data_IF_984084310585
#
_entry.id   IF_984084310585
#
_cell.length_a   1.000
_cell.length_b   1.000
_cell.length_c   1.000
_cell.angle_alpha   90.00
_cell.angle_beta   90.00
_cell.angle_gamma   90.00
#
_symmetry.space_group_name_H-M   'P 1'
#
loop_
_entity.id
_entity.type
_entity.pdbx_description
1 polymer ?
#
# COMPACT_ATOMS: atom_id res chain seq x y z
N UNK A 1 11.94 -7.27 -6.19
CA UNK A 1 13.15 -8.01 -5.24
C UNK A 1 12.27 -8.90 -4.27
N UNK A 2 12.50 -9.95 -3.95
CA UNK A 2 12.10 -10.81 -2.78
C UNK A 2 13.53 -11.10 -1.73
N UNK A 3 13.03 -10.37 -0.62
CA UNK A 3 13.74 -10.23 0.81
C UNK A 3 14.26 -11.69 1.02
N UNK A 4 15.60 -12.57 1.52
CA UNK A 4 15.00 -13.54 2.22
C UNK A 4 15.24 -13.22 3.43
N UNK A 5 15.30 -14.55 4.56
CA UNK A 5 14.51 -14.52 6.14
C UNK A 5 15.90 -13.84 7.15
N UNK A 6 16.68 -13.21 6.67
CA UNK A 6 17.60 -12.97 7.04
C UNK A 6 18.10 -11.25 6.67
N UNK A 7 17.23 -11.01 5.69
CA UNK A 7 16.95 -9.54 5.69
C UNK A 7 15.71 -8.93 6.24
N UNK A 8 14.86 -9.96 6.44
CA UNK A 8 13.63 -9.22 6.95
C UNK A 8 14.06 -8.95 8.42
N UNK A 9 15.13 -9.90 9.02
CA UNK A 9 15.38 -9.43 10.58
C UNK A 9 15.91 -7.81 10.66
N UNK A 10 16.74 -7.93 9.18
CA UNK A 10 17.83 -6.29 9.77
C UNK A 10 16.54 -4.97 8.97
N UNK A 11 15.70 -4.94 8.30
CA UNK A 11 14.53 -4.69 7.57
C UNK A 11 13.50 -4.41 9.34
N UNK A 12 13.48 -4.84 9.87
CA UNK A 12 12.71 -5.09 11.34
C UNK A 12 12.66 -3.83 11.99
N UNK A 13 14.08 -2.93 12.36
CA UNK A 13 14.05 -1.44 12.96
C UNK A 13 13.37 -0.77 12.04
N UNK A 14 13.90 -0.64 10.71
CA UNK A 14 13.24 0.37 9.83
C UNK A 14 11.58 0.28 9.29
N UNK A 15 11.25 -1.07 9.18
CA UNK A 15 9.60 -0.73 9.44
C UNK A 15 8.78 -0.43 10.35
N UNK A 16 9.53 -0.79 11.76
CA UNK A 16 9.25 0.15 12.84
C UNK A 16 9.09 1.48 13.09
N UNK A 17 10.11 2.37 12.39
CA UNK A 17 10.39 3.47 12.22
C UNK A 17 9.15 4.35 11.43
N UNK A 18 9.34 3.71 10.07
CA UNK A 18 7.84 3.35 9.26
C UNK A 18 6.53 3.67 9.34
N UNK A 19 6.08 2.86 10.31
CA UNK A 19 4.95 2.17 11.46
C UNK A 19 5.47 1.62 12.78
N UNK A 20 5.40 3.38 13.27
CA UNK A 20 5.78 3.31 14.99
C UNK A 20 4.24 2.30 15.48
N UNK A 21 3.01 2.43 15.00
CA UNK A 21 2.15 2.11 15.60
C UNK A 21 1.61 0.65 14.79
N UNK A 22 2.56 0.11 14.28
CA UNK A 22 2.43 -1.34 13.80
C UNK A 22 1.86 -2.35 14.80
N UNK A 23 2.09 -2.40 16.62
CA UNK A 23 1.12 -2.80 17.12
C UNK A 23 -0.09 -3.03 17.72
N UNK A 24 -0.94 -1.78 17.02
CA UNK A 24 -1.94 -1.02 16.94
C UNK A 24 -2.99 -1.66 15.76
N UNK A 25 -2.13 -1.73 14.32
CA UNK A 25 -2.90 -2.49 13.11
C UNK A 25 -3.53 -3.00 13.27
N UNK A 26 -4.62 -3.39 13.22
CA UNK A 26 -5.49 -4.52 13.62
C UNK A 26 -5.17 -5.93 12.44
N UNK A 27 -5.46 -7.23 13.14
CA UNK A 27 -5.29 -8.42 12.31
C UNK A 27 -6.78 -8.32 11.32
N UNK A 28 -5.66 -8.45 10.03
CA UNK A 28 -6.54 -8.37 8.47
C UNK A 28 -7.18 -6.90 7.88
N UNK A 29 -5.76 -6.48 7.91
CA UNK A 29 -6.01 -5.27 7.17
C UNK A 29 -4.52 -4.26 6.91
N UNK A 30 -5.22 -3.71 6.28
CA UNK A 30 -3.85 -3.12 5.68
C UNK A 30 -3.33 -1.32 5.95
N UNK A 31 -2.30 -1.17 6.20
CA UNK A 31 -2.43 0.55 6.48
C UNK A 31 -1.29 1.01 5.69
N UNK A 32 -0.86 2.16 5.13
CA UNK A 32 0.06 2.86 4.33
C UNK A 32 0.80 4.06 4.96
N UNK A 33 1.84 4.30 4.58
CA UNK A 33 3.19 5.32 5.02
C UNK A 33 3.76 5.57 3.99
N UNK A 34 4.16 6.90 4.33
CA UNK A 34 5.26 8.00 3.36
C UNK A 34 6.56 7.83 4.01
N UNK A 35 7.41 6.86 3.21
CA UNK A 35 9.15 7.24 4.04
C UNK A 35 9.96 7.58 2.69
N UNK A 36 11.20 8.51 3.66
CA UNK A 36 12.54 8.44 2.47
C UNK A 36 11.93 10.16 2.13
N UNK A 37 13.16 10.56 1.24
CA UNK A 37 12.91 12.07 0.60
C UNK A 37 13.97 11.73 -1.24
N UNK A 38 13.63 13.05 -1.75
CA UNK A 38 13.57 13.07 -2.46
C UNK A 38 13.58 11.63 -3.36
N UNK A 39 14.58 11.05 -3.97
CA UNK A 39 14.63 9.76 -4.99
C UNK A 39 14.51 8.65 -4.15
N UNK A 40 14.69 8.65 -2.75
CA UNK A 40 14.31 7.60 -1.79
C UNK A 40 12.86 7.49 -1.11
N UNK A 41 11.72 8.44 -1.47
CA UNK A 41 10.59 8.45 -1.27
C UNK A 41 9.88 7.29 -1.47
N UNK A 42 9.13 6.55 -1.12
CA UNK A 42 8.45 5.63 -1.33
C UNK A 42 7.19 5.60 -0.52
N UNK A 43 6.02 4.73 -0.88
CA UNK A 43 5.25 4.54 -0.15
C UNK A 43 5.17 2.92 0.11
N UNK A 44 4.88 2.54 1.54
CA UNK A 44 4.91 1.67 2.02
C UNK A 44 3.48 1.23 2.45
N UNK A 45 3.42 -0.19 2.23
CA UNK A 45 1.91 -0.60 2.72
C UNK A 45 1.84 -1.98 3.17
N UNK A 46 1.60 -1.88 4.65
CA UNK A 46 1.58 -2.91 5.68
C UNK A 46 0.24 -3.78 5.60
N UNK A 47 0.43 -5.02 5.38
CA UNK A 47 -0.55 -5.52 5.47
C UNK A 47 -0.16 -6.61 6.36
N UNK A 48 -1.30 -7.22 7.92
CA UNK A 48 -1.21 -7.69 8.85
C UNK A 48 -2.23 -8.41 8.40
N UNK A 49 -1.91 -10.24 9.21
CA UNK A 49 -2.95 -10.73 8.82
C UNK A 49 -2.76 -12.06 9.72
N UNK A 50 -3.63 -12.97 9.49
CA UNK A 50 -3.65 -14.38 10.19
C UNK A 50 -3.42 -15.14 9.19
N UNK A 51 -2.91 -16.50 9.54
CA UNK A 51 -2.10 -18.05 8.59
C UNK A 51 -3.10 -17.48 7.15
N UNK A 52 -4.04 -17.60 7.42
CA UNK A 52 -4.91 -17.97 6.25
C UNK A 52 -4.99 -16.96 5.19
N UNK A 53 -4.57 -14.97 5.64
CA UNK A 53 -4.62 -14.31 4.98
C UNK A 53 -2.77 -14.44 4.34
N UNK A 54 -1.81 -14.58 4.82
CA UNK A 54 -0.67 -14.14 4.85
C UNK A 54 0.07 -15.23 3.74
N UNK A 55 -0.42 -17.18 4.13
CA UNK A 55 0.30 -18.01 3.69
C UNK A 55 0.12 -17.87 2.14
N UNK A 56 -0.72 -17.13 1.33
CA UNK A 56 -0.85 -17.22 0.16
C UNK A 56 0.33 -16.57 -0.33
N UNK A 57 0.58 -14.96 0.18
CA UNK A 57 1.63 -14.47 -0.25
C UNK A 57 3.30 -14.82 0.45
N UNK A 58 3.31 -15.80 1.30
CA UNK A 58 4.30 -16.78 2.01
C UNK A 58 4.70 -17.94 0.67
N UNK A 59 3.54 -18.45 0.16
CA UNK A 59 3.77 -19.67 -0.51
C UNK A 59 3.93 -18.95 -1.72
N UNK A 60 3.82 -18.11 -2.62
CA UNK A 60 4.75 -17.40 -3.37
C UNK A 60 5.94 -17.04 -3.72
N UNK A 61 6.73 -18.05 -3.78
CA UNK A 61 8.26 -18.09 -3.93
C UNK A 61 8.64 -17.48 -5.47
N UNK A 62 8.14 -17.46 -5.75
CA UNK A 62 8.58 -16.57 -7.47
C UNK A 62 8.00 -15.36 -7.95
N UNK A 63 7.80 -14.79 -6.93
CA UNK A 63 6.33 -13.55 -7.02
C UNK A 63 5.84 -13.65 -7.91
N UNK A 64 5.40 -14.69 -8.53
CA UNK A 64 4.50 -14.64 -9.37
C UNK A 64 2.21 -14.18 -9.07
N UNK A 65 2.64 -13.96 -8.02
CA UNK A 65 0.98 -13.28 -7.90
C UNK A 65 0.90 -11.95 -9.02
N UNK A 66 -0.12 -12.41 -9.26
CA UNK A 66 -0.66 -11.17 -10.58
C UNK A 66 -1.07 -10.06 -9.83
N UNK A 67 -0.61 -8.58 -9.72
CA UNK A 67 -1.26 -7.59 -9.29
C UNK A 67 -2.41 -7.11 -9.59
N UNK A 68 -3.17 -6.29 -9.61
CA UNK A 68 -3.95 -5.40 -10.46
C UNK A 68 -4.67 -4.03 -9.35
N UNK A 69 -3.97 -3.32 -9.39
CA UNK A 69 -3.92 -2.01 -8.74
C UNK A 69 -5.88 -0.96 -9.32
N UNK A 70 -6.59 -0.68 -8.51
CA UNK A 70 -7.52 0.01 -9.10
C UNK A 70 -7.35 1.05 -8.08
N UNK A 71 -7.69 2.64 -9.01
CA UNK A 71 -7.48 3.57 -7.76
C UNK A 71 -9.54 4.97 -8.22
N UNK A 72 -9.82 4.75 -7.93
CA UNK A 72 -11.19 5.16 -7.85
C UNK A 72 -10.83 6.89 -6.71
N UNK A 73 -11.79 7.66 -7.37
CA UNK A 73 -11.90 8.82 -7.43
C UNK A 73 -13.80 8.98 -6.31
N UNK A 74 -13.66 8.51 -5.25
CA UNK A 74 -15.25 9.01 -4.41
C UNK A 74 -15.58 9.80 -3.79
N UNK A 75 -16.87 10.86 -4.64
CA UNK A 75 -17.04 12.08 -3.88
C UNK A 75 -17.73 11.71 -2.46
N UNK A 76 -16.96 12.45 -1.75
CA UNK A 76 -17.52 12.84 -0.49
C UNK A 76 -19.14 13.42 -0.21
N UNK A 77 -19.75 13.20 1.12
CA UNK A 77 -20.98 13.51 1.24
C UNK A 77 -21.53 14.40 0.95
N UNK A 78 -20.44 15.31 1.25
CA UNK A 78 -20.63 16.79 0.54
C UNK A 78 -20.60 17.30 -0.55
N UNK A 79 -20.60 16.35 -1.59
CA UNK A 79 -20.53 16.31 -3.14
C UNK A 79 -19.12 17.00 -3.31
N UNK A 80 -18.64 17.82 -2.71
CA UNK A 80 -17.46 18.62 -3.77
C UNK A 80 -16.40 18.11 -3.88
N UNK A 81 -15.72 17.51 -2.50
CA UNK A 81 -14.42 17.28 -2.76
C UNK A 81 -14.25 15.68 -2.47
N UNK A 82 -13.35 14.92 -3.06
CA UNK A 82 -13.39 13.50 -3.33
C UNK A 82 -12.19 12.84 -2.68
N UNK A 83 -12.64 11.65 -2.25
CA UNK A 83 -11.53 10.52 -1.86
C UNK A 83 -10.90 10.14 -2.39
N UNK A 84 -9.40 9.51 -2.42
CA UNK A 84 -8.86 8.62 -3.44
C UNK A 84 -8.98 7.64 -2.49
N UNK A 85 -9.23 6.36 -3.63
CA UNK A 85 -9.44 5.11 -3.24
C UNK A 85 -8.26 4.27 -3.65
N UNK A 86 -7.42 3.54 -3.36
CA UNK A 86 -6.41 2.44 -3.95
C UNK A 86 -6.87 1.14 -3.83
N UNK A 87 -7.15 0.45 -4.70
CA UNK A 87 -7.79 -0.95 -4.72
C UNK A 87 -6.66 -2.20 -4.76
N UNK A 88 -6.28 -3.05 -4.38
CA UNK A 88 -4.76 -3.70 -4.36
C UNK A 88 -5.66 -4.98 -4.59
N UNK A 89 -5.23 -6.13 -5.74
CA UNK A 89 -5.95 -7.14 -6.03
C UNK A 89 -4.64 -7.88 -6.10
N UNK A 90 -4.55 -8.85 -5.43
CA UNK A 90 -3.49 -10.21 -5.73
C UNK A 90 -4.19 -11.33 -6.14
N UNK A 91 -3.87 -12.11 -7.15
CA UNK A 91 -4.47 -13.36 -7.72
C UNK A 91 -3.40 -14.66 -7.88
N UNK A 92 -3.11 -15.16 -6.73
CA UNK A 92 -2.29 -16.44 -6.46
C UNK A 92 -2.59 -17.84 -7.30
N UNK A 93 -1.13 -18.13 -7.73
CA UNK A 93 -1.12 -19.39 -8.81
C UNK A 93 -2.29 -20.55 -8.97
N UNK A 94 -2.49 -20.50 -7.15
CA UNK A 94 -3.50 -21.93 -5.84
C UNK A 94 -4.71 -21.35 -6.17
N UNK A 95 -4.95 -20.52 -6.84
CA UNK A 95 -6.58 -19.60 -6.85
C UNK A 95 -7.12 -19.01 -5.50
N UNK A 96 -5.84 -18.43 -4.94
CA UNK A 96 -6.47 -17.31 -4.17
C UNK A 96 -6.17 -16.16 -4.38
N UNK A 97 -7.45 -15.57 -4.21
CA UNK A 97 -7.30 -13.74 -4.55
C UNK A 97 -7.70 -13.13 -2.61
N UNK A 98 -6.71 -11.88 -2.81
CA UNK A 98 -6.76 -11.23 -1.68
C UNK A 98 -7.27 -9.66 -2.44
N UNK A 99 -7.89 -9.19 -1.71
CA UNK A 99 -8.07 -7.82 -2.29
C UNK A 99 -7.77 -6.34 -0.52
N UNK A 100 -7.20 -5.91 -0.93
CA UNK A 100 -7.31 -4.42 0.06
C UNK A 100 -7.24 -3.30 -0.19
N UNK A 101 -7.85 -2.40 0.64
CA UNK A 101 -7.90 -0.73 0.51
C UNK A 101 -7.41 -0.02 0.86
N UNK A 102 -7.31 0.90 0.50
CA UNK A 102 -6.70 2.07 1.10
C UNK A 102 -7.25 3.14 0.92
N UNK A 103 -7.45 3.98 2.01
CA UNK A 103 -8.65 5.57 1.65
C UNK A 103 -7.30 6.81 1.65
N UNK A 104 -7.60 7.13 1.04
CA UNK A 104 -7.13 8.70 1.12
C UNK A 104 -8.48 9.81 1.34
N UNK A 105 -8.55 10.20 2.97
CA UNK A 105 -9.85 10.92 2.84
C UNK A 105 -9.58 12.24 2.68
N UNK A 106 -10.94 13.17 1.65
CA UNK A 106 -10.33 14.66 1.09
C UNK A 106 -10.21 15.26 2.85
N UNK A 107 -11.41 14.41 4.02
CA UNK A 107 -11.52 15.02 5.62
C UNK A 107 -9.83 15.71 6.14
N UNK A 108 -8.97 14.60 5.24
CA UNK A 108 -7.08 15.03 5.57
C UNK A 108 -6.70 15.57 4.70
N UNK A 109 -6.91 16.83 4.16
CA UNK A 109 -6.32 17.32 2.76
C UNK A 109 -4.40 17.57 3.06
N UNK A 110 -4.01 17.52 3.96
CA UNK A 110 -2.71 17.65 3.74
C UNK A 110 -2.40 16.23 4.14
N UNK A 111 -2.73 15.24 4.02
CA UNK A 111 -1.89 13.84 4.26
C UNK A 111 -2.76 13.35 2.62
N UNK A 112 -3.82 13.57 2.32
CA UNK A 112 -4.34 13.37 0.93
C UNK A 112 -3.39 13.85 -0.32
N UNK A 113 -3.09 15.45 0.28
CA UNK A 113 -2.21 15.89 -0.95
C UNK A 113 -0.21 15.43 -0.77
N UNK A 114 0.01 14.88 -0.02
CA UNK A 114 1.05 14.25 0.18
C UNK A 114 1.09 12.92 -0.71
N UNK A 115 0.06 12.08 -0.19
CA UNK A 115 0.09 10.68 -1.20
C UNK A 115 0.05 11.03 -2.70
N UNK A 116 -1.02 12.17 -2.87
CA UNK A 116 -0.74 12.47 -4.59
C UNK A 116 0.30 13.04 -5.16
N UNK A 117 1.19 13.53 -4.28
CA UNK A 117 2.70 13.75 -4.86
C UNK A 117 2.95 13.20 -5.49
N UNK A 118 3.41 11.65 -3.71
CA UNK A 118 3.92 10.65 -3.64
C UNK A 118 3.57 9.68 -4.67
N UNK A 119 2.22 9.55 -5.78
CA UNK A 119 2.42 8.50 -6.31
C UNK A 119 2.07 9.38 -7.60
N UNK A 120 2.72 10.97 -7.67
CA UNK A 120 2.94 11.06 -9.04
C UNK A 120 4.85 10.98 -9.78
N UNK A 121 5.69 11.06 -8.23
CA UNK A 121 7.04 10.63 -8.24
C UNK A 121 7.02 9.34 -7.89
N UNK A 122 6.74 8.41 -7.58
CA UNK A 122 7.21 6.63 -7.35
C UNK A 122 6.93 5.82 -8.17
N UNK A 123 7.91 5.39 -8.63
CA UNK A 123 7.91 4.08 -9.61
C UNK A 123 6.93 2.57 -9.17
N UNK A 124 7.41 2.55 -7.76
CA UNK A 124 6.62 1.23 -7.12
C UNK A 124 5.83 1.33 -5.97
N UNK A 125 5.23 0.39 -5.42
CA UNK A 125 5.29 0.44 -4.01
C UNK A 125 5.52 -0.73 -3.24
N UNK A 126 5.79 -0.41 -1.85
CA UNK A 126 6.40 -1.24 -1.57
C UNK A 126 5.21 -1.91 -0.15
N UNK A 127 5.38 -3.49 -0.64
CA UNK A 127 4.32 -3.79 0.83
C UNK A 127 5.15 -4.82 1.85
N UNK A 128 4.55 -4.91 2.69
CA UNK A 128 4.81 -5.37 3.78
C UNK A 128 3.84 -6.61 4.43
N UNK A 129 4.69 -7.35 4.28
CA UNK A 129 3.31 -8.53 5.36
C UNK A 129 3.77 -8.92 6.48
N UNK A 130 2.80 -8.37 7.56
CA UNK A 130 3.41 -8.88 9.30
C UNK A 130 1.88 -10.64 9.20
N UNK A 131 2.67 -11.24 10.73
CA UNK A 131 1.42 -12.23 10.77
C UNK A 131 1.06 -11.26 12.15
N UNK A 132 0.29 -12.48 12.52
CA UNK A 132 -0.80 -11.97 13.83
C UNK A 132 0.01 -11.45 15.10
N UNK A 133 0.78 -11.52 15.59
CA UNK A 133 2.10 -11.75 15.95
C UNK A 133 2.87 -10.23 15.57
N UNK A 134 2.40 -9.37 14.30
CA UNK A 134 3.26 -8.37 14.16
C UNK A 134 4.70 -8.73 13.41
N UNK A 135 5.32 -9.92 12.96
CA UNK A 135 6.54 -10.30 13.13
C UNK A 135 6.21 -10.19 11.46
N UNK A 136 7.78 -9.35 10.83
CA UNK A 136 7.48 -9.53 9.40
C UNK A 136 8.01 -10.44 8.53
N UNK A 137 7.04 -11.42 7.24
CA UNK A 137 7.01 -12.20 7.18
C UNK A 137 7.75 -12.08 5.56
N UNK A 138 7.23 -10.84 5.29
CA UNK A 138 7.77 -10.77 3.52
C UNK A 138 7.59 -9.49 2.95
N UNK A 139 8.51 -8.98 2.33
CA UNK A 139 8.75 -7.76 2.11
C UNK A 139 8.39 -7.80 0.24
N UNK A 140 7.76 -6.82 -0.63
CA UNK A 140 8.05 -7.18 -2.04
C UNK A 140 7.39 -6.00 -2.69
N UNK A 141 8.03 -5.74 -4.07
CA UNK A 141 7.61 -4.46 -4.81
C UNK A 141 5.93 -4.43 -5.41
N UNK A 142 5.36 -3.72 -5.97
CA UNK A 142 4.41 -3.76 -6.81
C UNK A 142 4.56 -2.36 -7.77
N UNK A 143 5.04 -2.47 -9.14
CA UNK A 143 5.20 -1.59 -10.39
C UNK A 143 3.81 -0.57 -10.08
N UNK A 144 4.29 0.65 -9.72
CA UNK A 144 3.52 1.68 -9.59
C UNK A 144 2.93 2.62 -11.64
N UNK A 145 2.31 2.81 -12.28
CA UNK A 145 2.33 3.76 -13.38
C UNK A 145 1.33 4.36 -12.98
N UNK A 146 2.16 5.64 -12.72
CA UNK A 146 1.43 6.65 -12.73
C UNK A 146 0.27 7.31 -14.11
N UNK A 147 1.21 7.01 -14.99
CA UNK A 147 0.24 7.65 -16.90
C UNK A 147 -1.39 6.49 -16.65
N UNK A 148 -1.09 5.39 -16.07
CA UNK A 148 -2.53 4.76 -16.29
C UNK A 148 -3.14 4.98 -15.24
N UNK A 149 -3.14 5.61 -14.15
CA UNK A 149 -4.36 5.99 -13.41
C UNK A 149 -4.56 8.04 -13.01
N UNK A 150 -3.28 8.66 -13.83
CA UNK A 150 -3.66 10.33 -13.95
C UNK A 150 -4.83 10.56 -14.41
N UNK A 151 -6.11 10.27 -14.72
CA UNK A 151 -7.14 10.46 -14.57
C UNK A 151 -7.70 11.07 -13.67
N UNK A 152 -7.56 10.05 -12.67
CA UNK A 152 -8.05 9.96 -11.27
C UNK A 152 -7.47 10.60 -10.29
N UNK A 153 -5.99 10.97 -10.29
CA UNK A 153 -4.95 11.34 -9.90
C UNK A 153 -5.67 12.88 -9.66
N UNK A 154 -5.91 13.05 -11.24
CA UNK A 154 -5.48 14.76 -11.65
C UNK A 154 -7.40 15.52 -11.20
N UNK A 155 -7.89 14.50 -11.09
CA UNK A 155 -9.81 14.62 -10.67
C UNK A 155 -9.41 14.85 -8.98
N UNK A 156 -8.86 14.22 -8.43
CA UNK A 156 -8.67 14.52 -7.26
C UNK A 156 -8.12 16.00 -6.98
N UNK A 157 -6.72 16.39 -7.56
CA UNK A 157 -5.94 17.84 -7.37
C UNK A 157 -7.13 18.80 -7.94
N UNK A 158 -7.63 18.70 -8.92
CA UNK A 158 -8.62 19.68 -9.58
C UNK A 158 -9.70 19.92 -8.12
N UNK A 159 -10.10 18.87 -7.98
CA UNK A 159 -11.59 19.21 -7.14
C UNK A 159 -11.07 19.08 -5.39
N UNK A 160 -9.88 19.23 -5.21
CA UNK A 160 -9.71 19.72 -3.48
C UNK A 160 -8.55 20.52 -4.06
N UNK A 161 -8.18 21.17 -4.65
CA UNK A 161 -7.22 22.58 -4.75
C UNK A 161 -5.77 22.42 -4.39
N UNK A 162 -5.22 21.34 -4.96
CA UNK A 162 -3.89 20.87 -4.50
C UNK A 162 -3.08 21.11 -5.85
#
# INVERSE_FOLDING_TARGET
MSYQQSDILEIQPLIEQIFPNLREVPVNSISSSIFGTGEQKKIYLLIVGDDRLINPFLADTQDEAKSKIVTIAEKCQNKINFDLIMEFNFYFRRGGKGTFKVMFQAAHPEMQKQYVQALKEIENLCFIIADQERNIRKVFEVDWYYYKNKKVIEKIVTANGY
#
